data_IF_427248453900
#
_entry.id   IF_427248453900
#
_cell.length_a   1.000
_cell.length_b   1.000
_cell.length_c   1.000
_cell.angle_alpha   90.00
_cell.angle_beta   90.00
_cell.angle_gamma   90.00
#
_symmetry.space_group_name_H-M   'P 1'
#
loop_
_entity.id
_entity.type
_entity.pdbx_description
1 polymer ?
#
# COMPACT_ATOMS: atom_id res chain seq x y z
N UNK A 1 21.65 -10.42 1.22
CA UNK A 1 21.45 -9.39 2.29
C UNK A 1 20.05 -10.30 2.59
N UNK A 2 20.24 -10.25 4.23
CA UNK A 2 18.92 -11.57 5.09
C UNK A 2 17.50 -10.52 4.46
N UNK A 3 16.80 -10.70 4.13
CA UNK A 3 15.44 -10.70 4.12
C UNK A 3 14.75 -10.10 5.21
N UNK A 4 13.66 -8.86 5.30
CA UNK A 4 13.43 -8.55 6.39
C UNK A 4 12.08 -9.84 6.95
N UNK A 5 11.95 -9.17 8.36
CA UNK A 5 10.60 -9.52 8.55
C UNK A 5 9.25 -9.19 8.63
N UNK A 6 8.01 -9.53 7.49
CA UNK A 6 6.98 -8.99 7.63
C UNK A 6 5.87 -9.09 8.12
N UNK A 7 5.52 -10.48 8.73
CA UNK A 7 4.47 -10.74 9.78
C UNK A 7 3.38 -10.54 9.42
N UNK A 8 2.89 -10.05 8.33
CA UNK A 8 1.36 -9.65 7.57
C UNK A 8 1.30 -10.55 6.58
N UNK A 9 0.07 -10.55 5.81
CA UNK A 9 0.00 -11.72 4.70
C UNK A 9 -0.32 -10.51 3.35
N UNK A 10 0.19 -10.44 2.46
CA UNK A 10 0.07 -9.96 0.84
C UNK A 10 -0.57 -10.42 -0.15
N UNK A 11 -1.60 -9.34 -0.42
CA UNK A 11 -2.67 -10.06 -1.68
C UNK A 11 -2.47 -9.03 -3.02
N UNK A 12 -1.77 -9.42 -3.91
CA UNK A 12 -1.50 -8.81 -5.26
C UNK A 12 -2.58 -9.16 -6.25
N UNK A 13 -3.55 -7.84 -6.74
CA UNK A 13 -4.71 -8.07 -7.49
C UNK A 13 -4.25 -7.20 -8.48
N UNK A 14 -4.26 -7.71 -9.78
CA UNK A 14 -4.20 -7.85 -11.46
C UNK A 14 -5.36 -6.89 -11.87
N UNK A 15 -5.20 -5.39 -12.26
CA UNK A 15 -6.76 -5.05 -13.15
C UNK A 15 -6.88 -6.00 -14.40
N UNK A 16 -7.61 -5.54 -15.04
CA UNK A 16 -8.13 -5.90 -16.73
C UNK A 16 -7.09 -6.41 -16.87
N UNK A 17 -7.19 -7.64 -17.69
CA UNK A 17 -6.74 -8.18 -18.66
C UNK A 17 -5.58 -9.23 -18.31
N UNK A 18 -4.82 -9.10 -16.52
CA UNK A 18 -3.71 -8.84 -15.78
C UNK A 18 -3.83 -10.12 -15.25
N UNK A 19 -4.80 -11.24 -15.63
CA UNK A 19 -4.37 -12.18 -15.16
C UNK A 19 -4.81 -13.35 -16.56
N UNK A 20 -3.66 -14.85 -16.68
CA UNK A 20 -3.95 -15.26 -17.25
C UNK A 20 -5.12 -16.23 -17.48
N UNK A 21 -6.00 -16.34 -18.62
CA UNK A 21 -7.25 -17.15 -18.86
C UNK A 21 -6.99 -17.95 -19.62
N UNK A 22 -7.20 -19.52 -18.98
CA UNK A 22 -7.41 -20.83 -19.99
C UNK A 22 -8.90 -21.35 -19.90
N UNK A 23 -8.83 -22.01 -20.87
CA UNK A 23 -10.38 -22.78 -21.14
C UNK A 23 -9.92 -24.13 -21.36
N UNK A 24 -10.34 -24.95 -20.86
CA UNK A 24 -10.21 -26.29 -21.11
C UNK A 24 -8.84 -27.13 -20.96
N UNK A 25 -7.95 -26.00 -19.74
CA UNK A 25 -6.75 -26.38 -19.93
C UNK A 25 -5.43 -25.62 -20.96
N UNK A 26 -6.52 -24.72 -22.23
CA UNK A 26 -5.22 -24.33 -22.96
C UNK A 26 -5.42 -22.61 -22.52
N UNK A 27 -4.62 -22.17 -22.97
CA UNK A 27 -4.65 -20.51 -22.67
C UNK A 27 -5.20 -19.92 -24.11
N UNK A 28 -6.23 -19.20 -23.47
CA UNK A 28 -7.14 -18.37 -24.19
C UNK A 28 -6.68 -16.77 -24.49
N UNK A 29 -6.53 -16.36 -23.43
CA UNK A 29 -5.34 -15.45 -22.61
C UNK A 29 -4.23 -15.30 -22.08
N UNK A 30 -3.23 -15.91 -23.13
CA UNK A 30 -1.94 -15.58 -21.98
C UNK A 30 -0.88 -14.83 -23.34
N UNK A 31 -0.62 -13.68 -23.30
CA UNK A 31 0.32 -13.14 -23.97
C UNK A 31 1.24 -13.32 -22.94
N UNK A 32 2.56 -13.80 -24.11
CA UNK A 32 3.90 -13.80 -23.88
C UNK A 32 4.54 -12.74 -24.52
N UNK A 33 6.04 -12.40 -23.63
CA UNK A 33 7.06 -11.28 -24.75
C UNK A 33 7.56 -12.20 -26.34
N UNK A 34 7.68 -12.77 -26.44
CA UNK A 34 7.85 -13.31 -27.72
C UNK A 34 7.02 -13.74 -28.97
N UNK A 35 5.65 -13.62 -28.58
CA UNK A 35 4.24 -14.06 -29.33
C UNK A 35 3.39 -13.51 -29.97
N UNK A 36 4.48 -12.17 -30.45
CA UNK A 36 3.65 -11.59 -31.47
C UNK A 36 3.13 -11.54 -32.76
N UNK A 37 3.48 -12.32 -33.18
CA UNK A 37 3.54 -12.49 -34.87
C UNK A 37 2.28 -13.47 -34.53
N UNK A 38 2.44 -14.76 -34.03
CA UNK A 38 1.34 -15.82 -34.09
C UNK A 38 0.34 -15.84 -33.11
N UNK A 39 0.12 -15.10 -31.84
CA UNK A 39 -0.75 -14.51 -31.35
C UNK A 39 -2.22 -14.21 -31.70
N UNK A 40 -1.44 -13.21 -33.02
CA UNK A 40 -2.64 -12.52 -33.67
C UNK A 40 -3.57 -13.18 -34.69
N UNK A 41 -3.23 -13.88 -34.89
CA UNK A 41 -4.15 -15.68 -35.88
C UNK A 41 -5.09 -16.24 -34.88
N UNK A 42 -4.57 -16.35 -34.08
CA UNK A 42 -5.44 -17.01 -31.87
C UNK A 42 -6.78 -15.89 -31.67
N UNK A 43 -6.04 -14.76 -31.35
CA UNK A 43 -6.83 -13.52 -30.77
C UNK A 43 -8.48 -13.59 -31.84
N UNK A 44 -8.87 -14.07 -32.93
CA UNK A 44 -9.74 -14.30 -33.83
C UNK A 44 -10.60 -15.56 -33.33
N UNK A 45 -10.13 -16.75 -33.01
CA UNK A 45 -11.03 -17.77 -32.35
C UNK A 45 -11.10 -17.92 -30.64
N UNK A 46 -9.78 -16.98 -29.98
CA UNK A 46 -10.42 -16.93 -28.75
C UNK A 46 -11.31 -15.52 -28.63
N UNK A 47 -11.60 -14.84 -29.02
CA UNK A 47 -12.54 -14.08 -29.38
C UNK A 47 -13.86 -14.60 -28.71
N UNK A 48 -14.19 -15.69 -29.60
CA UNK A 48 -15.69 -16.13 -29.18
C UNK A 48 -15.48 -16.93 -27.96
N UNK A 49 -14.17 -17.73 -27.81
CA UNK A 49 -14.27 -18.55 -26.48
C UNK A 49 -14.28 -17.95 -25.64
N UNK A 50 -13.91 -16.28 -25.25
CA UNK A 50 -14.05 -15.57 -24.04
C UNK A 50 -15.16 -14.60 -23.96
N UNK A 51 -16.21 -14.77 -24.89
CA UNK A 51 -17.50 -13.88 -25.10
C UNK A 51 -18.50 -14.44 -23.81
N UNK A 52 -18.87 -13.37 -23.17
CA UNK A 52 -19.89 -13.83 -22.04
C UNK A 52 -21.28 -13.74 -22.47
N UNK A 53 -21.99 -14.91 -22.61
CA UNK A 53 -23.25 -15.22 -22.74
C UNK A 53 -24.30 -14.25 -21.58
N UNK A 54 -23.82 -14.56 -20.21
CA UNK A 54 -24.60 -14.64 -19.13
C UNK A 54 -23.71 -14.51 -17.73
N UNK A 55 -23.77 -13.80 -16.57
CA UNK A 55 -22.56 -13.21 -15.92
C UNK A 55 -23.33 -13.03 -14.26
N UNK A 56 -24.16 -14.33 -13.92
CA UNK A 56 -24.98 -14.25 -12.51
C UNK A 56 -23.73 -14.18 -11.45
N UNK A 57 -24.06 -12.82 -10.80
CA UNK A 57 -23.30 -12.40 -9.51
C UNK A 57 -22.86 -13.37 -8.57
N UNK A 58 -24.13 -14.11 -8.23
CA UNK A 58 -24.03 -15.22 -6.78
C UNK A 58 -23.46 -16.74 -7.56
N UNK A 59 -22.63 -16.39 -9.06
CA UNK A 59 -22.15 -18.27 -9.17
C UNK A 59 -20.70 -17.98 -9.10
N UNK A 60 -20.21 -18.53 -8.50
CA UNK A 60 -18.44 -18.22 -8.56
C UNK A 60 -17.53 -19.03 -9.45
N UNK A 61 -18.27 -19.54 -10.50
CA UNK A 61 -18.08 -20.72 -11.72
C UNK A 61 -19.10 -20.46 -12.60
N UNK A 62 -18.86 -20.51 -13.91
CA UNK A 62 -20.19 -19.97 -15.04
C UNK A 62 -20.18 -21.56 -15.48
N UNK A 63 -19.26 -22.07 -15.32
CA UNK A 63 -19.58 -23.87 -15.96
C UNK A 63 -18.69 -23.54 -17.66
N UNK A 64 -18.07 -22.32 -18.10
CA UNK A 64 -18.12 -22.43 -19.58
C UNK A 64 -16.57 -22.75 -19.52
N UNK A 65 -15.92 -23.12 -19.29
CA UNK A 65 -14.70 -24.34 -18.71
C UNK A 65 -13.41 -23.02 -18.74
N UNK A 66 -13.85 -21.48 -18.63
CA UNK A 66 -12.13 -20.46 -18.43
C UNK A 66 -12.23 -20.24 -16.74
N UNK A 67 -10.84 -20.72 -16.57
CA UNK A 67 -10.55 -20.23 -15.34
C UNK A 67 -9.34 -19.22 -15.36
N UNK A 68 -8.89 -18.74 -14.40
CA UNK A 68 -8.13 -17.61 -14.15
C UNK A 68 -6.64 -18.20 -13.45
N UNK A 69 -5.38 -18.56 -14.39
CA UNK A 69 -4.66 -19.42 -13.34
C UNK A 69 -3.49 -19.02 -13.06
N UNK A 70 -2.76 -17.77 -13.58
CA UNK A 70 -1.90 -16.74 -13.34
C UNK A 70 -1.65 -15.56 -13.46
N UNK A 71 -1.18 -14.47 -12.84
CA UNK A 71 -0.73 -13.04 -13.16
C UNK A 71 -0.13 -13.11 -14.02
N UNK A 72 -0.12 -11.95 -15.48
CA UNK A 72 0.27 -12.19 -16.37
C UNK A 72 1.59 -11.57 -15.85
N UNK A 73 3.31 -11.98 -16.40
CA UNK A 73 4.39 -11.94 -15.74
C UNK A 73 5.46 -11.01 -16.23
N UNK A 74 5.20 -10.48 -17.53
CA UNK A 74 6.30 -9.73 -18.53
C UNK A 74 5.49 -8.16 -19.29
N UNK A 75 6.42 -7.60 -19.74
CA UNK A 75 5.49 -6.57 -20.60
C UNK A 75 4.93 -7.28 -21.94
N UNK A 76 3.36 -6.71 -21.88
CA UNK A 76 2.50 -7.12 -22.79
C UNK A 76 2.20 -5.79 -23.48
N UNK A 77 2.90 -5.71 -24.72
CA UNK A 77 2.17 -4.48 -25.98
C UNK A 77 1.22 -5.24 -26.49
N UNK A 78 -0.28 -4.82 -26.45
CA UNK A 78 -1.35 -5.28 -27.40
C UNK A 78 -1.28 -3.84 -28.31
N UNK A 79 -0.81 -3.66 -29.26
CA UNK A 79 -1.13 -2.39 -30.29
C UNK A 79 -2.25 -1.63 -30.48
N UNK A 80 -2.56 -0.75 -30.10
CA UNK A 80 -4.26 0.20 -30.07
C UNK A 80 -4.99 -0.34 -28.83
N UNK A 81 -4.73 -1.05 -27.89
CA UNK A 81 -5.54 -1.45 -26.84
C UNK A 81 -4.93 -0.70 -25.79
N UNK A 82 -3.64 -1.52 -25.05
CA UNK A 82 -3.04 -1.88 -23.60
C UNK A 82 -1.80 -2.41 -23.61
N UNK A 83 -0.61 -1.19 -23.11
CA UNK A 83 0.09 -1.91 -22.33
C UNK A 83 0.13 -2.20 -21.52
N UNK A 84 0.54 -3.63 -20.54
CA UNK A 84 0.82 -4.10 -19.20
C UNK A 84 2.18 -4.34 -18.42
N UNK A 85 2.81 -3.53 -18.19
CA UNK A 85 4.33 -4.06 -17.60
C UNK A 85 4.17 -5.09 -16.73
N UNK A 86 3.99 -5.93 -17.20
CA UNK A 86 3.62 -7.11 -16.08
C UNK A 86 4.02 -7.37 -14.63
N UNK A 87 3.25 -8.32 -13.87
CA UNK A 87 3.32 -8.19 -12.47
C UNK A 87 4.66 -9.19 -11.96
N UNK A 88 5.57 -9.16 -12.26
CA UNK A 88 7.19 -10.19 -12.29
C UNK A 88 7.77 -8.85 -11.50
N UNK A 89 8.35 -7.71 -11.56
CA UNK A 89 8.80 -6.84 -11.54
C UNK A 89 8.44 -6.57 -9.52
N UNK A 90 6.98 -6.07 -9.57
CA UNK A 90 6.54 -6.18 -8.18
C UNK A 90 6.70 -7.18 -6.92
N UNK A 91 6.16 -8.24 -8.07
CA UNK A 91 6.22 -9.34 -7.38
C UNK A 91 8.15 -9.84 -6.64
N UNK A 92 8.84 -9.78 -7.84
CA UNK A 92 9.97 -10.02 -7.54
C UNK A 92 10.50 -8.51 -6.50
N UNK A 93 10.43 -7.95 -6.50
CA UNK A 93 10.84 -6.47 -5.97
C UNK A 93 10.20 -7.37 -4.04
N UNK A 94 8.79 -7.84 -3.59
CA UNK A 94 8.43 -7.41 -2.37
C UNK A 94 9.28 -8.78 -1.99
N UNK A 95 9.30 -10.41 -3.25
CA UNK A 95 9.77 -11.57 -2.41
C UNK A 95 11.45 -11.53 -2.26
N UNK A 96 12.45 -10.38 -2.36
CA UNK A 96 13.65 -10.18 -2.66
C UNK A 96 13.69 -9.36 -1.38
N UNK A 97 13.04 -8.50 -0.59
CA UNK A 97 13.21 -7.66 -0.02
C UNK A 97 12.35 -8.26 1.84
N UNK A 98 11.57 -8.62 1.52
CA UNK A 98 10.85 -9.32 2.62
C UNK A 98 10.60 -10.82 2.76
N UNK A 99 10.83 -11.52 3.94
CA UNK A 99 10.72 -12.83 4.17
C UNK A 99 9.43 -13.81 4.24
N UNK A 100 8.54 -12.93 2.85
CA UNK A 100 7.16 -13.17 2.32
C UNK A 100 7.16 -14.52 2.23
N UNK A 101 6.45 -15.72 1.77
CA UNK A 101 6.29 -16.97 1.12
C UNK A 101 5.08 -16.70 0.49
N UNK A 102 5.45 -16.82 -1.39
CA UNK A 102 4.88 -17.27 -2.25
C UNK A 102 3.53 -18.24 -2.10
N UNK A 103 2.36 -17.86 -1.82
CA UNK A 103 0.80 -18.76 -1.90
C UNK A 103 0.98 -19.01 -0.25
N UNK A 104 1.56 -18.44 0.22
CA UNK A 104 1.45 -18.45 2.13
C UNK A 104 0.94 -17.43 2.53
N UNK A 105 2.37 -16.44 2.47
CA UNK A 105 2.01 -14.79 3.19
C UNK A 105 2.26 -13.77 2.20
N UNK A 106 2.24 -14.31 0.84
CA UNK A 106 3.22 -13.73 -0.07
C UNK A 106 1.56 -14.46 -1.18
N UNK A 107 0.19 -13.79 -1.72
CA UNK A 107 -0.38 -14.27 -2.50
C UNK A 107 -0.69 -13.42 -3.65
N UNK A 108 -0.62 -13.79 -5.39
CA UNK A 108 -0.73 -13.31 -6.15
C UNK A 108 -2.52 -13.73 -6.58
N UNK A 109 -3.40 -13.07 -6.57
CA UNK A 109 -4.69 -13.38 -6.79
C UNK A 109 -5.41 -13.45 -8.24
N UNK A 110 -5.24 -14.30 -9.16
CA UNK A 110 -5.23 -13.93 -10.77
C UNK A 110 -7.24 -14.48 -10.74
N UNK A 111 -7.87 -13.53 -11.34
CA UNK A 111 -9.17 -13.82 -11.48
C UNK A 111 -9.62 -13.48 -13.19
N UNK A 112 -11.21 -13.23 -12.81
CA UNK A 112 -11.73 -13.92 -14.51
C UNK A 112 -12.16 -12.61 -14.50
N UNK A 113 -11.22 -11.41 -15.29
CA UNK A 113 -11.43 -10.06 -15.62
C UNK A 113 -12.52 -10.13 -16.37
N UNK A 114 -13.20 -10.87 -17.27
CA UNK A 114 -13.91 -10.53 -17.60
C UNK A 114 -15.73 -10.64 -16.77
N UNK A 115 -15.45 -10.86 -15.73
CA UNK A 115 -16.51 -11.15 -15.13
C UNK A 115 -16.89 -10.17 -13.98
N UNK A 116 -18.37 -9.75 -13.22
CA UNK A 116 -18.47 -9.05 -12.11
C UNK A 116 -17.20 -9.23 -11.10
N UNK A 117 -17.06 -7.53 -10.78
CA UNK A 117 -16.02 -7.61 -10.15
C UNK A 117 -16.27 -8.22 -7.79
N UNK A 118 -17.24 -8.63 -8.07
CA UNK A 118 -17.93 -9.18 -6.75
C UNK A 118 -17.58 -10.55 -6.49
N UNK A 119 -17.56 -11.32 -7.79
CA UNK A 119 -17.07 -12.56 -7.63
C UNK A 119 -15.67 -12.65 -8.02
N UNK A 120 -14.57 -11.58 -8.26
CA UNK A 120 -13.65 -11.52 -7.77
C UNK A 120 -13.14 -11.30 -6.30
N UNK A 121 -13.90 -10.38 -5.89
CA UNK A 121 -13.93 -9.84 -4.05
C UNK A 121 -14.56 -11.49 -3.29
N UNK A 122 -15.17 -12.11 -3.75
CA UNK A 122 -15.41 -13.36 -3.20
C UNK A 122 -14.07 -14.54 -3.41
N UNK A 123 -13.69 -14.20 -4.47
CA UNK A 123 -12.57 -15.22 -4.52
C UNK A 123 -11.38 -14.67 -3.59
N UNK A 124 -11.18 -13.28 -3.38
CA UNK A 124 -10.33 -12.87 -2.71
C UNK A 124 -10.61 -12.78 -1.02
N UNK A 125 -11.88 -13.08 -0.92
CA UNK A 125 -12.21 -13.92 0.32
C UNK A 125 -11.67 -14.80 0.99
N UNK A 126 -12.41 -15.72 0.20
CA UNK A 126 -11.67 -17.19 0.22
C UNK A 126 -10.19 -17.77 0.27
N UNK A 127 -9.52 -17.13 -0.90
CA UNK A 127 -7.76 -17.12 -0.77
C UNK A 127 -7.49 -16.47 0.46
N UNK A 128 -7.82 -15.27 0.67
CA UNK A 128 -6.83 -14.56 1.85
C UNK A 128 -7.36 -14.95 3.14
N UNK A 129 -8.51 -15.32 3.30
CA UNK A 129 -9.25 -15.83 4.67
C UNK A 129 -8.34 -16.92 5.37
N UNK A 130 -8.48 -17.94 4.46
CA UNK A 130 -6.91 -19.07 4.94
C UNK A 130 -5.30 -18.79 5.53
N UNK A 131 -5.23 -18.10 4.78
CA UNK A 131 -3.94 -17.77 4.77
C UNK A 131 -3.36 -16.66 5.76
N UNK A 132 -4.53 -15.80 6.21
CA UNK A 132 -4.09 -14.67 7.05
C UNK A 132 -4.63 -15.60 8.58
N UNK A 133 -5.66 -16.72 8.62
CA UNK A 133 -5.82 -17.40 9.77
C UNK A 133 -4.58 -18.46 10.40
N UNK A 134 -3.92 -18.82 8.74
CA UNK A 134 -3.10 -19.67 9.29
C UNK A 134 -1.63 -18.54 10.19
N UNK A 135 -1.11 -17.45 8.96
CA UNK A 135 -0.29 -16.49 9.87
C UNK A 135 -0.86 -15.88 10.87
N UNK A 136 -2.05 -16.13 11.85
CA UNK A 136 -2.32 -15.46 13.04
C UNK A 136 -2.06 -16.69 13.56
N UNK A 137 -1.55 -17.83 13.79
CA UNK A 137 -0.88 -18.84 14.35
C UNK A 137 0.23 -18.39 14.93
N UNK A 138 0.87 -17.79 14.01
CA UNK A 138 2.21 -17.31 14.33
C UNK A 138 2.72 -15.37 14.93
N UNK A 139 1.95 -15.45 14.26
CA UNK A 139 1.66 -13.76 14.47
C UNK A 139 0.29 -13.22 14.39
N UNK A 140 -0.41 -13.14 16.14
CA UNK A 140 -1.49 -13.14 16.36
C UNK A 140 -1.93 -11.78 15.69
N UNK A 141 -1.50 -10.85 15.82
CA UNK A 141 -1.59 -9.56 14.94
C UNK A 141 -1.29 -9.60 13.48
N UNK A 142 -1.50 -10.15 12.85
CA UNK A 142 -1.16 -10.80 11.65
C UNK A 142 -2.76 -10.07 11.12
N UNK A 143 -2.73 -9.43 9.31
CA UNK A 143 -3.20 -8.57 8.99
C UNK A 143 -2.96 -8.78 7.72
N UNK A 144 -4.03 -8.29 6.77
CA UNK A 144 -4.03 -7.98 4.90
C UNK A 144 -3.31 -6.94 5.15
N UNK A 145 -2.58 -6.98 3.74
CA UNK A 145 -1.88 -5.97 2.79
C UNK A 145 -2.18 -5.93 1.65
N UNK A 146 -2.96 -5.49 0.97
CA UNK A 146 -3.54 -5.37 -0.31
C UNK A 146 -3.25 -4.15 -1.29
N UNK A 147 -2.61 -4.95 -2.39
CA UNK A 147 -2.28 -4.03 -3.29
C UNK A 147 -2.97 -4.49 -4.45
N UNK A 148 -3.77 -3.24 -4.90
CA UNK A 148 -4.64 -3.61 -5.93
C UNK A 148 -4.22 -2.90 -7.43
N UNK A 149 -4.06 -3.41 -8.60
CA UNK A 149 -3.87 -2.45 -9.82
C UNK A 149 -4.87 -2.23 -10.38
N UNK A 150 -5.07 -1.02 -10.84
CA UNK A 150 -6.83 -0.95 -11.69
C UNK A 150 -7.87 -0.87 -11.34
N UNK A 151 -8.61 -1.74 -12.25
CA UNK A 151 -9.45 -3.00 -11.38
C UNK A 151 -9.18 -3.37 -10.54
N UNK A 152 -7.97 -4.19 -10.41
CA UNK A 152 -8.21 -5.23 -8.78
C UNK A 152 -7.99 -4.21 -7.48
N UNK A 153 -7.77 -2.95 -7.73
CA UNK A 153 -8.49 -2.32 -6.45
C UNK A 153 -9.58 -2.06 -6.19
N UNK A 154 -10.72 -1.99 -7.18
CA UNK A 154 -12.46 -1.66 -6.90
C UNK A 154 -12.45 -3.31 -6.34
N UNK A 155 -11.94 -4.49 -6.91
CA UNK A 155 -12.41 -5.60 -6.00
C UNK A 155 -11.78 -5.65 -4.77
N UNK A 156 -10.56 -5.33 -4.87
CA UNK A 156 -10.33 -5.19 -3.00
C UNK A 156 -11.56 -4.29 -2.08
N UNK A 157 -11.74 -2.80 -2.60
CA UNK A 157 -12.45 -1.81 -2.17
C UNK A 157 -14.29 -3.13 -2.22
N UNK A 158 -14.61 -3.78 -2.41
CA UNK A 158 -15.43 -4.37 -2.91
C UNK A 158 -15.39 -5.41 -1.26
N UNK A 159 -14.52 -6.03 -1.66
CA UNK A 159 -14.39 -6.78 -0.60
C UNK A 159 -13.94 -6.02 0.84
N UNK A 160 -13.22 -5.02 0.71
CA UNK A 160 -12.44 -4.14 2.51
C UNK A 160 -14.35 -4.18 2.73
N UNK A 161 -15.20 -3.39 2.19
CA UNK A 161 -16.25 -2.30 2.30
C UNK A 161 -17.52 -3.46 2.32
N UNK A 162 -17.93 -3.70 1.24
CA UNK A 162 -19.19 -4.61 1.18
C UNK A 162 -19.36 -5.97 1.93
N UNK A 163 -17.98 -6.68 1.91
CA UNK A 163 -17.86 -7.78 2.67
C UNK A 163 -17.06 -7.77 4.27
N UNK A 164 -16.76 -7.22 4.99
CA UNK A 164 -16.57 -6.37 6.10
C UNK A 164 -14.70 -6.89 5.92
N UNK A 165 -14.27 -6.84 5.45
CA UNK A 165 -12.55 -7.30 4.67
C UNK A 165 -12.23 -6.20 5.45
N UNK A 166 -12.58 -5.21 5.55
CA UNK A 166 -11.66 -4.01 6.59
C UNK A 166 -11.53 -4.41 8.09
N UNK A 167 -12.21 -5.22 8.77
CA UNK A 167 -11.85 -5.73 10.24
C UNK A 167 -10.35 -6.43 9.94
N UNK A 168 -10.18 -7.42 8.90
CA UNK A 168 -9.32 -8.54 8.73
C UNK A 168 -7.82 -7.18 8.15
N UNK A 169 -8.25 -6.19 7.39
CA UNK A 169 -6.77 -5.52 6.84
C UNK A 169 -6.07 -4.40 7.24
N UNK A 170 -5.01 -4.28 7.16
CA UNK A 170 -4.23 -2.93 7.93
C UNK A 170 -3.80 -2.20 7.00
N UNK A 171 -3.78 -2.18 5.52
CA UNK A 171 -3.55 -1.39 4.28
C UNK A 171 -4.15 -2.20 3.40
N UNK A 172 -4.81 -0.54 2.37
CA UNK A 172 -4.80 -0.98 0.86
C UNK A 172 -3.96 -0.06 0.15
N UNK A 173 -3.32 -0.62 -0.66
CA UNK A 173 -2.88 0.02 -2.01
C UNK A 173 -2.65 0.00 -3.46
N UNK A 174 -3.19 1.21 -4.01
CA UNK A 174 -3.53 1.04 -5.21
C UNK A 174 -3.13 1.88 -6.06
N UNK A 175 -2.85 1.28 -7.51
CA UNK A 175 -2.13 2.05 -8.67
C UNK A 175 -3.16 2.34 -9.58
N UNK A 176 -3.39 3.85 -9.78
CA UNK A 176 -4.29 4.38 -10.88
C UNK A 176 -5.88 3.18 -11.05
N UNK A 177 -6.22 3.00 -9.97
CA UNK A 177 -7.81 2.66 -9.50
C UNK A 177 -8.33 3.34 -9.76
N UNK A 178 -9.61 3.33 -11.04
CA UNK A 178 -10.50 4.00 -11.43
C UNK A 178 -12.12 3.88 -10.48
N UNK A 179 -11.67 4.56 -9.08
CA UNK A 179 -12.84 4.68 -8.51
C UNK A 179 -13.99 5.49 -8.54
N UNK A 180 -14.06 6.38 -10.25
CA UNK A 180 -15.41 6.62 -10.67
C UNK A 180 -15.46 6.43 -11.76
N UNK A 181 -14.39 5.15 -12.46
CA UNK A 181 -14.30 4.68 -13.89
C UNK A 181 -13.32 5.96 -14.58
N UNK A 182 -13.36 5.46 -15.92
CA UNK A 182 -12.68 6.07 -16.82
C UNK A 182 -13.06 5.64 -18.58
N UNK A 183 -12.97 6.92 -19.19
CA UNK A 183 -13.79 6.61 -20.33
C UNK A 183 -12.98 5.72 -21.29
N UNK A 184 -12.50 5.07 -21.01
CA UNK A 184 -11.45 4.46 -21.78
C UNK A 184 -12.70 3.09 -22.44
N UNK A 185 -13.32 2.15 -21.18
CA UNK A 185 -14.57 1.83 -20.98
C UNK A 185 -15.49 2.15 -21.67
N UNK A 186 -16.36 3.59 -21.51
CA UNK A 186 -17.05 4.02 -22.43
C UNK A 186 -17.01 4.35 -24.08
N UNK A 187 -15.47 4.29 -24.52
CA UNK A 187 -15.18 4.15 -25.80
C UNK A 187 -15.28 2.83 -26.23
N UNK A 188 -14.72 1.90 -25.77
CA UNK A 188 -14.76 0.21 -25.84
C UNK A 188 -16.45 -0.08 -26.32
N UNK A 189 -16.98 0.57 -25.44
CA UNK A 189 -18.65 0.10 -25.22
C UNK A 189 -19.46 1.08 -26.87
N UNK A 190 -18.76 2.30 -26.87
CA UNK A 190 -19.73 3.06 -28.23
C UNK A 190 -18.60 3.20 -29.16
N UNK A 191 -17.41 3.00 -29.27
CA UNK A 191 -16.70 2.92 -30.57
C UNK A 191 -16.36 1.59 -31.10
N UNK A 192 -15.98 1.07 -29.60
CA UNK A 192 -15.76 -0.76 -30.54
C UNK A 192 -13.81 -0.74 -29.84
N UNK A 193 -13.73 -1.49 -30.53
CA UNK A 193 -12.07 -1.91 -30.82
C UNK A 193 -11.92 -3.00 -31.61
N UNK A 194 -11.01 -2.48 -32.85
CA UNK A 194 -10.35 -3.04 -34.02
C UNK A 194 -9.34 -3.27 -33.84
N UNK A 195 -8.20 -4.06 -34.23
CA UNK A 195 -6.93 -3.96 -34.83
C UNK A 195 -6.56 -3.64 -36.19
N UNK A 196 -6.30 -3.01 -36.12
CA UNK A 196 -5.70 -2.90 -38.12
C UNK A 196 -4.45 -3.07 -38.07
N UNK A 197 -3.94 -3.72 -39.36
CA UNK A 197 -2.26 -3.50 -39.63
C UNK A 197 -2.20 -3.11 -41.15
N UNK A 198 -1.76 -2.04 -41.12
CA UNK A 198 -2.20 -0.83 -42.69
C UNK A 198 -3.89 -0.87 -42.62
N UNK A 199 -4.30 -1.17 -44.05
CA UNK A 199 -5.81 -1.36 -44.62
C UNK A 199 -6.41 -2.27 -43.35
N UNK A 200 -5.69 -3.37 -43.44
CA UNK A 200 -6.25 -5.01 -42.91
C UNK A 200 -7.26 -5.07 -41.33
N UNK A 201 -8.02 -4.69 -41.31
CA UNK A 201 -9.05 -5.24 -40.27
C UNK A 201 -8.34 -6.88 -39.63
N UNK A 202 -7.73 -6.49 -38.45
CA UNK A 202 -7.16 -8.35 -38.10
C UNK A 202 -7.70 -8.80 -37.32
N UNK A 203 -8.61 -8.09 -36.00
CA UNK A 203 -9.06 -8.89 -35.18
C UNK A 203 -10.41 -7.81 -34.45
N UNK A 204 -11.62 -7.85 -34.13
CA UNK A 204 -12.61 -6.65 -33.92
C UNK A 204 -13.28 -7.59 -32.67
N UNK A 205 -12.94 -7.00 -31.46
CA UNK A 205 -12.93 -7.28 -29.94
C UNK A 205 -13.99 -6.55 -29.57
N UNK A 206 -15.32 -6.16 -29.90
CA UNK A 206 -15.78 -4.78 -29.53
C UNK A 206 -17.09 -5.87 -29.33
N UNK A 207 -17.45 -6.61 -29.88
CA UNK A 207 -18.51 -7.31 -28.99
C UNK A 207 -18.13 -8.31 -27.68
N UNK A 208 -16.83 -8.76 -27.86
CA UNK A 208 -16.24 -9.12 -26.95
C UNK A 208 -16.53 -8.30 -25.47
N UNK A 209 -15.48 -7.13 -25.77
CA UNK A 209 -15.54 -6.30 -24.69
C UNK A 209 -16.92 -5.49 -23.87
N UNK A 210 -17.98 -5.76 -25.06
CA UNK A 210 -19.71 -4.91 -24.70
C UNK A 210 -19.42 -5.80 -24.16
N UNK A 211 -19.48 -7.57 -23.75
CA UNK A 211 -20.00 -8.58 -23.41
C UNK A 211 -19.64 -8.60 -21.83
N UNK A 212 -18.51 -8.19 -21.41
CA UNK A 212 -17.79 -8.25 -19.94
C UNK A 212 -18.70 -7.21 -19.05
N UNK A 213 -19.59 -7.86 -18.18
CA UNK A 213 -19.77 -6.91 -16.78
C UNK A 213 -18.70 -5.98 -16.36
N UNK A 214 -17.40 -6.51 -16.16
CA UNK A 214 -16.36 -5.81 -15.65
C UNK A 214 -16.37 -4.36 -16.44
N UNK A 215 -16.04 -4.30 -17.53
CA UNK A 215 -16.39 -3.34 -18.69
C UNK A 215 -17.39 -2.34 -18.09
N UNK A 216 -18.51 -2.82 -17.98
CA UNK A 216 -19.61 -1.61 -17.37
C UNK A 216 -19.33 -1.31 -15.88
N UNK A 217 -18.60 -2.10 -15.10
CA UNK A 217 -17.91 -1.55 -13.56
C UNK A 217 -17.01 -0.92 -14.09
N UNK A 218 -16.68 -0.53 -15.41
CA UNK A 218 -15.58 0.52 -14.97
C UNK A 218 -15.55 2.15 -15.70
N UNK A 219 -17.16 1.87 -16.39
CA UNK A 219 -17.77 2.79 -16.35
C UNK A 219 -17.50 3.75 -15.79
N UNK A 220 -17.22 5.49 -16.36
CA UNK A 220 -17.38 6.83 -15.87
C UNK A 220 -19.46 6.77 -14.69
N UNK A 221 -18.99 6.86 -13.34
CA UNK A 221 -20.07 7.37 -12.27
C UNK A 221 -20.58 8.70 -12.58
N UNK A 222 -19.75 9.88 -13.03
CA UNK A 222 -19.85 10.94 -12.92
C UNK A 222 -20.35 12.04 -14.17
N UNK A 223 -21.09 13.17 -14.31
CA UNK A 223 -21.42 13.68 -15.03
C UNK A 223 -20.18 13.90 -16.21
N UNK A 224 -20.27 13.54 -17.39
CA UNK A 224 -19.27 13.12 -18.12
C UNK A 224 -19.50 13.26 -19.59
N UNK A 225 -20.28 12.89 -19.94
CA UNK A 225 -21.18 12.92 -21.65
C UNK A 225 -21.76 14.33 -21.65
N UNK A 226 -21.71 15.04 -22.66
CA UNK A 226 -22.76 16.00 -23.76
C UNK A 226 -23.24 15.15 -24.60
N UNK A 227 -24.54 15.73 -24.37
CA UNK A 227 -25.06 14.86 -25.56
C UNK A 227 -25.64 15.42 -26.81
N UNK A 228 -24.78 16.84 -26.43
CA UNK A 228 -25.26 17.82 -27.63
C UNK A 228 -25.71 19.51 -27.13
N UNK A 229 -26.22 19.34 -26.30
CA UNK A 229 -26.60 20.54 -25.54
C UNK A 229 -25.78 21.43 -24.72
N UNK A 230 -24.67 20.97 -24.82
CA UNK A 230 -23.32 21.53 -23.48
C UNK A 230 -23.27 21.46 -21.94
N UNK A 231 -24.54 19.84 -21.86
CA UNK A 231 -24.39 19.46 -20.14
C UNK A 231 -24.15 18.68 -20.63
N UNK A 232 -23.17 18.61 -19.30
CA UNK A 232 -22.49 16.76 -18.91
C UNK A 232 -23.91 16.00 -18.36
N UNK A 233 -24.47 14.62 -18.59
CA UNK A 233 -24.88 13.96 -18.06
C UNK A 233 -24.08 12.43 -17.54
N UNK A 234 -24.64 12.07 -16.76
CA UNK A 234 -23.73 10.60 -16.25
C UNK A 234 -24.33 9.44 -17.41
N UNK A 235 -23.35 8.36 -17.64
CA UNK A 235 -23.08 7.68 -18.78
C UNK A 235 -24.68 6.61 -19.12
N UNK A 236 -24.97 6.28 -17.22
CA UNK A 236 -26.12 5.37 -17.05
C UNK A 236 -27.12 6.70 -17.71
N UNK A 237 -27.01 8.03 -17.41
CA UNK A 237 -28.14 8.78 -17.29
C UNK A 237 -28.20 8.71 -19.09
N UNK A 238 -27.19 9.22 -19.50
CA UNK A 238 -26.83 9.20 -21.19
C UNK A 238 -27.94 8.37 -22.09
N UNK A 239 -28.60 9.24 -23.52
CA UNK A 239 -29.05 8.80 -24.43
C UNK A 239 -27.86 8.98 -25.76
N UNK A 240 -28.34 7.96 -27.09
CA UNK A 240 -27.71 7.98 -27.91
C UNK A 240 -26.23 7.71 -27.86
N UNK A 241 -25.61 7.47 -26.83
CA UNK A 241 -24.51 6.75 -27.13
C UNK A 241 -24.54 5.34 -27.83
N UNK A 242 -23.76 5.07 -28.49
CA UNK A 242 -24.15 3.96 -29.45
C UNK A 242 -23.76 3.07 -28.69
N UNK A 243 -24.31 1.44 -28.48
CA UNK A 243 -24.01 0.30 -28.13
C UNK A 243 -24.03 -0.08 -26.52
N UNK A 244 -24.76 1.23 -26.16
CA UNK A 244 -24.86 1.32 -24.86
C UNK A 244 -26.02 0.26 -24.12
N UNK A 245 -25.91 -0.44 -23.36
CA UNK A 245 -26.87 -1.26 -22.46
C UNK A 245 -26.75 -0.37 -21.45
N UNK A 246 -27.74 0.36 -21.24
CA UNK A 246 -28.28 1.33 -20.40
C UNK A 246 -28.55 0.41 -19.17
N UNK A 247 -29.50 -0.27 -18.84
CA UNK A 247 -29.46 -1.52 -17.91
C UNK A 247 -28.46 -1.77 -16.97
N UNK A 248 -27.58 -2.23 -17.90
CA UNK A 248 -25.90 -2.83 -17.60
C UNK A 248 -25.18 -1.76 -16.69
N UNK A 249 -25.32 -0.53 -17.56
CA UNK A 249 -24.53 0.52 -17.38
C UNK A 249 -25.38 1.14 -15.75
N UNK A 250 -26.78 1.04 -15.31
CA UNK A 250 -27.46 1.76 -14.37
C UNK A 250 -27.01 0.13 -13.22
N UNK A 251 -27.05 -0.66 -13.12
CA UNK A 251 -26.36 -2.02 -12.27
C UNK A 251 -25.35 -2.04 -11.50
N UNK A 252 -24.33 -1.29 -12.98
CA UNK A 252 -23.01 -1.24 -12.62
C UNK A 252 -22.57 -0.33 -11.60
N UNK A 253 -23.22 1.21 -11.78
CA UNK A 253 -23.42 1.98 -11.16
C UNK A 253 -23.57 2.20 -9.46
N UNK A 254 -25.09 1.65 -9.65
CA UNK A 254 -26.09 1.42 -8.69
C UNK A 254 -25.95 -0.04 -8.03
N UNK A 255 -24.99 -1.21 -8.03
CA UNK A 255 -25.22 -2.07 -7.13
C UNK A 255 -23.70 -2.76 -6.99
N UNK A 256 -22.76 -1.82 -7.86
CA UNK A 256 -21.50 -2.10 -7.27
C UNK A 256 -20.71 -0.85 -6.81
N UNK A 257 -20.64 0.15 -7.41
CA UNK A 257 -20.36 1.72 -7.19
C UNK A 257 -21.09 2.40 -5.76
N UNK A 258 -22.38 2.35 -6.20
CA UNK A 258 -23.13 3.05 -5.12
C UNK A 258 -23.32 2.30 -3.99
N UNK A 259 -23.04 0.84 -4.12
CA UNK A 259 -22.65 0.04 -2.44
C UNK A 259 -21.90 -0.04 -1.64
N UNK A 260 -20.60 0.02 -2.60
CA UNK A 260 -19.23 0.86 -2.08
C UNK A 260 -19.43 2.11 -0.75
N UNK A 261 -19.92 2.62 -1.91
CA UNK A 261 -20.60 4.28 -1.11
C UNK A 261 -21.15 4.11 0.05
N UNK A 262 -22.02 3.38 -0.21
CA UNK A 262 -23.16 3.14 0.93
C UNK A 262 -22.32 2.33 2.20
N UNK A 263 -21.57 1.38 1.71
CA UNK A 263 -21.19 0.67 2.73
C UNK A 263 -20.11 1.46 3.62
N UNK A 264 -19.15 2.34 2.70
CA UNK A 264 -18.48 2.98 3.44
C UNK A 264 -19.04 4.36 4.46
N UNK A 265 -20.15 4.87 4.28
CA UNK A 265 -20.79 5.51 4.93
C UNK A 265 -21.63 5.08 5.86
N UNK A 266 -22.18 3.92 6.10
CA UNK A 266 -22.52 3.10 6.91
C UNK A 266 -22.35 2.43 8.32
N UNK A 267 -20.57 2.45 7.77
CA UNK A 267 -19.32 1.87 9.12
C UNK A 267 -19.60 2.78 10.36
N UNK A 268 -18.98 2.51 11.27
CA UNK A 268 -19.24 3.21 12.33
C UNK A 268 -17.99 3.13 12.75
N UNK A 269 -17.00 2.69 12.41
CA UNK A 269 -15.45 2.97 12.43
C UNK A 269 -15.08 4.05 11.06
N UNK A 270 -14.42 5.36 11.87
CA UNK A 270 -13.70 5.93 10.73
C UNK A 270 -12.58 5.50 10.52
N UNK A 271 -12.11 5.50 9.29
CA UNK A 271 -10.59 4.78 9.07
C UNK A 271 -10.33 3.93 9.17
N UNK A 272 -11.11 2.01 9.38
CA UNK A 272 -10.67 1.43 9.57
C UNK A 272 -9.48 0.66 9.19
N UNK A 273 -8.88 1.49 7.91
CA UNK A 273 -7.64 0.79 7.56
C UNK A 273 -6.95 1.48 7.08
N UNK A 274 -5.20 1.70 6.79
CA UNK A 274 -4.73 2.76 5.99
C UNK A 274 -5.10 2.57 4.16
N UNK A 275 -5.70 3.67 3.09
CA UNK A 275 -5.35 3.20 2.22
C UNK A 275 -4.38 4.66 1.43
N UNK A 276 -3.40 3.92 0.55
CA UNK A 276 -2.26 4.57 -0.03
C UNK A 276 -2.76 4.51 -1.66
N UNK A 277 -3.97 5.77 -2.18
CA UNK A 277 -3.51 5.57 -3.92
C UNK A 277 -2.73 6.07 -4.27
N UNK A 278 -2.04 5.57 -5.33
CA UNK A 278 -1.12 6.18 -5.98
C UNK A 278 -1.69 6.07 -7.42
N UNK A 279 -1.31 7.85 -7.69
CA UNK A 279 -2.29 8.30 -8.73
C UNK A 279 -1.57 8.89 -9.84
N UNK A 280 -0.95 8.63 -11.25
CA UNK A 280 -0.86 8.48 -12.45
C UNK A 280 -0.97 9.73 -12.70
N UNK A 281 0.04 11.03 -13.31
CA UNK A 281 -0.19 12.26 -13.55
C UNK A 281 0.83 12.58 -15.09
N UNK A 282 0.62 13.86 -15.68
CA UNK A 282 1.26 14.16 -17.11
C UNK A 282 0.87 13.35 -18.33
N UNK A 283 -0.20 12.53 -17.86
CA UNK A 283 -0.34 11.94 -19.50
C UNK A 283 -2.08 12.40 -19.81
N UNK A 284 -2.09 12.30 -20.88
CA UNK A 284 -2.63 12.77 -22.12
C UNK A 284 -4.29 11.78 -21.36
N UNK A 285 -5.17 12.18 -20.78
CA UNK A 285 -6.03 11.41 -20.33
C UNK A 285 -7.68 12.10 -20.80
N UNK A 286 -8.97 10.50 -21.46
CA UNK A 286 -9.82 11.66 -21.63
C UNK A 286 -10.68 11.56 -20.40
N UNK A 287 -11.26 12.70 -20.16
CA UNK A 287 -11.79 13.12 -18.80
C UNK A 287 -13.61 13.48 -19.48
N UNK A 288 -13.88 13.17 -20.66
CA UNK A 288 -15.17 13.52 -21.02
C UNK A 288 -15.63 13.33 -21.94
N UNK A 289 -16.75 13.36 -22.81
CA UNK A 289 -17.42 13.39 -24.33
C UNK A 289 -18.34 14.17 -24.37
N UNK A 290 -18.14 13.61 -25.90
CA UNK A 290 -19.22 14.66 -26.50
C UNK A 290 -19.72 14.10 -27.53
N UNK A 291 -21.33 13.61 -28.03
CA UNK A 291 -21.97 13.16 -29.25
C UNK A 291 -21.85 14.07 -30.01
N UNK A 292 -21.08 13.48 -31.78
CA UNK A 292 -21.31 14.50 -32.68
C UNK A 292 -21.09 13.43 -33.67
N UNK A 293 -22.39 12.68 -33.88
CA UNK A 293 -22.05 11.84 -35.38
C UNK A 293 -21.47 10.36 -34.86
N UNK A 294 -21.08 10.36 -33.66
CA UNK A 294 -20.48 9.37 -32.57
C UNK A 294 -20.18 9.42 -31.52
N UNK A 295 -19.19 8.59 -30.76
CA UNK A 295 -19.10 9.44 -29.16
C UNK A 295 -17.57 9.84 -29.70
N UNK A 296 -17.11 11.03 -29.55
CA UNK A 296 -16.15 11.66 -29.22
C UNK A 296 -15.26 11.85 -27.52
N UNK A 297 -14.48 11.26 -27.75
CA UNK A 297 -13.68 11.65 -26.17
C UNK A 297 -12.78 13.06 -26.29
N UNK A 298 -12.65 13.44 -24.89
CA UNK A 298 -12.08 15.08 -24.84
C UNK A 298 -11.34 15.04 -23.74
N UNK A 299 -10.11 14.89 -23.76
CA UNK A 299 -9.10 14.96 -22.87
C UNK A 299 -9.23 16.46 -21.56
N UNK A 300 -10.21 17.09 -22.01
CA UNK A 300 -10.82 18.07 -20.64
C UNK A 300 -12.13 17.89 -20.11
N UNK A 301 -12.17 18.21 -18.91
CA UNK A 301 -13.76 18.28 -17.76
C UNK A 301 -14.08 19.60 -17.96
N UNK A 302 -15.25 19.99 -18.54
CA UNK A 302 -15.40 21.68 -18.61
C UNK A 302 -14.76 22.47 -19.23
N UNK A 303 -14.10 22.09 -20.42
CA UNK A 303 -12.58 22.75 -21.04
C UNK A 303 -11.57 22.73 -20.18
N UNK A 304 -10.97 22.54 -19.41
CA UNK A 304 -10.45 22.71 -18.09
C UNK A 304 -9.43 20.71 -18.43
N UNK A 305 -7.93 20.66 -18.83
CA UNK A 305 -7.17 19.21 -18.44
C UNK A 305 -6.67 19.61 -17.16
N UNK A 306 -7.42 18.38 -16.30
CA UNK A 306 -7.09 17.44 -14.75
C UNK A 306 -5.97 16.61 -15.07
N UNK A 307 -5.67 16.32 -15.92
CA UNK A 307 -4.55 15.28 -16.00
C UNK A 307 -5.03 14.03 -15.69
N UNK A 308 -4.15 12.98 -15.94
CA UNK A 308 -4.29 11.73 -15.81
C UNK A 308 -3.03 10.78 -16.11
N UNK A 309 -3.04 9.50 -16.04
CA UNK A 309 -1.96 8.38 -16.09
C UNK A 309 -2.07 7.84 -17.65
N UNK A 310 -3.19 8.56 -18.70
CA UNK A 310 -3.25 8.10 -19.91
C UNK A 310 -4.94 6.86 -20.21
N UNK A 311 -5.26 6.86 -18.86
CA UNK A 311 -6.53 6.21 -18.98
C UNK A 311 -7.46 6.56 -18.01
N UNK A 312 -7.11 6.56 -16.86
CA UNK A 312 -7.80 6.86 -15.54
C UNK A 312 -7.37 8.19 -15.56
N UNK A 313 -8.55 9.08 -15.60
CA UNK A 313 -8.45 10.51 -15.02
C UNK A 313 -8.08 11.08 -13.60
N UNK A 314 -7.28 12.10 -13.25
CA UNK A 314 -6.78 11.91 -12.17
C UNK A 314 -7.66 12.32 -10.86
N UNK A 315 -8.97 12.90 -11.04
CA UNK A 315 -10.37 12.65 -10.16
C UNK A 315 -10.74 11.61 -10.46
N UNK A 316 -10.58 10.45 -10.84
CA UNK A 316 -11.08 8.74 -10.95
C UNK A 316 -10.29 8.19 -10.08
N UNK A 317 -8.77 8.64 -9.88
CA UNK A 317 -7.87 7.99 -9.38
C UNK A 317 -8.01 7.85 -7.89
N UNK A 318 -8.78 8.86 -6.40
CA UNK A 318 -9.06 8.78 -5.48
C UNK A 318 -10.11 8.28 -4.95
N UNK A 319 -10.29 7.50 -4.19
CA UNK A 319 -11.26 7.37 -3.73
C UNK A 319 -12.48 8.16 -2.81
N UNK A 320 -13.44 8.21 -3.29
CA UNK A 320 -14.55 9.11 -3.23
C UNK A 320 -14.55 9.74 -1.76
N UNK A 321 -14.37 8.95 -0.78
CA UNK A 321 -14.35 9.57 0.99
C UNK A 321 -13.10 9.88 0.99
N UNK A 322 -12.23 9.91 0.29
CA UNK A 322 -10.48 10.43 0.53
C UNK A 322 -10.80 11.86 -0.17
N UNK A 323 -11.69 12.58 -0.96
CA UNK A 323 -11.69 13.49 -2.11
C UNK A 323 -11.64 14.93 -0.61
N UNK A 324 -10.47 15.94 -1.17
CA UNK A 324 -10.47 17.06 -0.28
C UNK A 324 -9.95 16.69 0.93
N UNK A 325 -9.22 15.61 1.56
CA UNK A 325 -9.17 15.34 2.84
C UNK A 325 -7.48 16.04 3.00
N UNK A 326 -7.46 16.49 4.34
CA UNK A 326 -5.90 17.24 4.75
C UNK A 326 -5.61 16.12 5.89
N UNK A 327 -4.16 15.86 5.98
CA UNK A 327 -3.65 15.59 4.71
C UNK A 327 -3.89 14.70 3.40
N UNK A 328 -3.39 15.29 2.23
CA UNK A 328 -3.92 14.74 1.12
C UNK A 328 -3.75 12.86 1.24
N UNK A 329 -3.73 12.00 1.32
CA UNK A 329 -3.31 10.78 1.62
C UNK A 329 -2.90 10.23 -0.27
N UNK A 330 -3.27 11.15 -0.98
CA UNK A 330 -2.55 10.50 -2.48
C UNK A 330 -1.10 10.64 -2.75
N UNK A 331 0.22 9.75 -3.32
CA UNK A 331 1.15 9.53 -3.87
C UNK A 331 1.00 9.58 -5.59
N UNK A 332 1.95 10.67 -5.53
CA UNK A 332 1.82 11.25 -6.94
C UNK A 332 2.56 10.52 -7.78
N UNK A 333 2.91 9.88 -9.37
CA UNK A 333 4.18 9.68 -10.17
C UNK A 333 3.60 10.46 -11.72
N UNK A 334 4.29 10.50 -12.15
CA UNK A 334 4.62 10.62 -13.59
C UNK A 334 4.73 9.85 -15.36
N UNK A 335 3.96 9.06 -14.29
CA UNK A 335 3.84 7.33 -14.97
C UNK A 335 2.45 7.43 -15.64
N UNK A 336 2.44 5.96 -16.87
CA UNK A 336 1.58 5.82 -17.41
C UNK A 336 0.72 4.45 -16.52
N UNK A 337 -0.52 4.61 -16.69
CA UNK A 337 -1.54 3.36 -15.84
C UNK A 337 -0.66 2.17 -16.18
N UNK A 338 -0.34 1.46 -17.28
CA UNK A 338 0.21 0.38 -17.40
C UNK A 338 1.62 -0.07 -16.86
N UNK A 339 2.37 0.89 -16.65
CA UNK A 339 3.53 0.70 -15.59
C UNK A 339 3.48 1.60 -14.30
N UNK A 340 2.57 2.25 -13.47
CA UNK A 340 2.21 2.54 -12.48
C UNK A 340 2.91 2.05 -11.17
N UNK A 341 2.55 0.40 -11.17
CA UNK A 341 3.18 -0.35 -10.75
C UNK A 341 4.55 -0.51 -10.68
N UNK A 342 5.61 -0.62 -11.42
CA UNK A 342 6.68 -0.45 -11.83
C UNK A 342 8.01 0.50 -12.06
N UNK A 343 7.16 1.90 -11.51
CA UNK A 343 7.48 3.28 -11.46
C UNK A 343 8.97 2.86 -10.51
N UNK A 344 9.72 3.36 -10.69
CA UNK A 344 11.03 3.72 -9.35
C UNK A 344 10.67 4.25 -8.04
N UNK A 345 9.86 5.37 -8.35
CA UNK A 345 9.27 6.07 -7.34
C UNK A 345 8.24 5.36 -6.26
N UNK A 346 7.78 4.84 -7.55
CA UNK A 346 6.35 4.37 -6.76
C UNK A 346 6.94 2.83 -5.90
N UNK A 347 8.10 2.30 -6.45
CA UNK A 347 8.39 0.88 -5.92
C UNK A 347 9.08 1.18 -4.57
N UNK A 348 10.00 2.49 -4.26
CA UNK A 348 10.48 2.97 -3.45
C UNK A 348 9.62 3.91 -1.87
N UNK A 349 8.34 3.74 -2.47
CA UNK A 349 7.16 4.53 -1.80
C UNK A 349 6.74 3.53 -1.17
N UNK A 350 6.57 2.22 -2.06
CA UNK A 350 6.06 0.74 -1.96
C UNK A 350 6.61 0.29 -0.69
N UNK A 351 7.99 0.59 -0.96
CA UNK A 351 9.16 -0.24 -0.02
C UNK A 351 8.84 0.78 1.65
N UNK A 352 8.51 1.98 1.79
CA UNK A 352 8.64 2.91 2.45
C UNK A 352 7.11 2.06 3.58
N UNK A 353 6.42 1.99 2.50
CA UNK A 353 5.02 1.83 3.40
C UNK A 353 4.80 0.27 3.91
N UNK A 354 5.70 -0.24 3.54
CA UNK A 354 5.67 -2.19 3.61
C UNK A 354 6.79 -2.30 4.97
N UNK A 355 7.58 -1.31 4.95
CA UNK A 355 8.96 -1.60 5.85
C UNK A 355 8.66 0.03 6.55
N UNK A 356 7.53 0.22 7.09
CA UNK A 356 7.73 1.27 8.44
C UNK A 356 8.96 1.36 9.25
N UNK A 357 9.14 2.35 9.76
CA UNK A 357 10.44 2.16 10.61
C UNK A 357 10.54 1.37 12.18
N UNK A 358 10.26 0.33 12.38
CA UNK A 358 10.15 -0.31 13.22
C UNK A 358 10.92 0.12 14.28
N UNK A 359 10.45 0.60 15.07
CA UNK A 359 10.94 1.19 17.07
C UNK A 359 11.44 2.59 16.89
N UNK A 360 10.62 3.52 16.07
CA UNK A 360 10.61 4.59 15.91
C UNK A 360 10.64 5.55 17.80
N UNK A 361 10.37 4.44 18.26
CA UNK A 361 9.98 4.94 20.14
C UNK A 361 11.39 4.80 20.44
N UNK A 362 12.45 4.12 19.75
CA UNK A 362 13.81 4.28 20.75
C UNK A 362 14.38 4.92 19.82
N UNK A 363 14.13 6.11 18.93
CA UNK A 363 14.98 7.17 18.20
C UNK A 363 14.08 8.39 19.12
N UNK A 364 12.30 7.73 19.44
CA UNK A 364 11.94 9.01 20.70
C UNK A 364 11.90 9.22 22.12
N UNK A 365 12.55 7.94 22.39
CA UNK A 365 13.02 8.04 23.81
C UNK A 365 14.65 8.03 24.35
N UNK A 366 15.44 8.35 22.85
CA UNK A 366 16.99 8.38 22.85
C UNK A 366 17.62 9.62 23.41
N UNK A 367 16.85 10.68 23.97
CA UNK A 367 17.41 11.76 24.91
C UNK A 367 16.70 11.75 26.53
N UNK A 368 17.25 11.01 27.04
CA UNK A 368 17.12 10.53 28.49
C UNK A 368 18.16 11.41 29.37
N UNK A 369 17.53 12.54 30.32
CA UNK A 369 19.03 12.70 30.81
C UNK A 369 19.07 12.21 32.53
N UNK A 370 19.96 12.02 32.96
CA UNK A 370 20.60 11.36 34.69
C UNK A 370 20.41 12.62 35.47
N UNK A 371 19.73 12.15 36.36
CA UNK A 371 19.50 12.81 37.11
C UNK A 371 20.54 12.21 38.63
N UNK A 372 21.21 12.94 38.86
CA UNK A 372 22.42 12.08 40.02
C UNK A 372 22.13 12.88 41.10
N UNK A 373 22.21 11.97 42.71
CA UNK A 373 22.14 12.87 43.81
C UNK A 373 23.12 12.28 44.69
N UNK A 374 23.62 13.45 44.59
CA UNK A 374 24.93 12.64 45.70
C UNK A 374 25.45 14.09 46.31
N UNK A 375 26.20 13.90 47.93
CA UNK A 375 25.99 15.28 48.96
C UNK A 375 27.45 16.08 48.32
N UNK A 376 27.54 17.15 49.09
CA UNK A 376 28.64 17.59 48.33
C UNK A 376 29.70 17.55 49.34
N UNK A 377 29.41 17.28 50.90
CA UNK A 377 30.47 17.40 51.46
C UNK A 377 30.36 15.38 52.33
N UNK A 378 31.64 14.99 52.61
CA UNK A 378 32.02 13.73 53.30
C UNK A 378 33.00 13.90 54.14
N UNK A 379 33.05 12.74 55.36
CA UNK A 379 34.09 13.14 55.90
C UNK A 379 35.41 11.77 55.56
N UNK A 380 36.21 12.45 55.56
CA UNK A 380 37.98 11.37 55.45
C UNK A 380 37.33 9.59 56.51
N UNK A 381 37.23 8.61 55.59
CA UNK A 381 36.46 7.38 56.23
C UNK A 381 35.35 7.16 55.78
N UNK A 382 34.39 8.35 55.42
CA UNK A 382 33.33 8.10 55.37
C UNK A 382 32.93 7.40 53.70
N UNK A 383 31.76 6.22 53.65
CA UNK A 383 31.36 5.33 52.31
C UNK A 383 30.62 6.36 51.64
N UNK A 384 30.83 7.03 50.29
CA UNK A 384 30.18 7.67 49.61
C UNK A 384 28.65 7.21 48.72
N UNK A 385 27.75 7.36 49.23
CA UNK A 385 26.25 6.69 48.75
C UNK A 385 26.17 7.64 47.53
N UNK A 386 26.05 7.02 46.37
CA UNK A 386 25.48 7.71 44.79
C UNK A 386 24.10 7.22 44.47
N UNK A 387 23.07 8.19 44.42
CA UNK A 387 21.64 7.94 43.46
C UNK A 387 21.77 8.55 42.12
N UNK A 388 21.30 7.73 41.18
CA UNK A 388 20.88 8.14 39.97
C UNK A 388 20.03 7.29 39.64
N UNK A 389 18.44 8.43 39.21
CA UNK A 389 17.81 8.15 38.41
C UNK A 389 17.74 7.97 36.97
N UNK A 390 17.61 7.47 36.08
CA UNK A 390 17.75 7.14 34.34
C UNK A 390 16.11 8.24 33.89
N UNK A 391 16.50 8.80 33.01
CA UNK A 391 15.24 9.22 31.78
C UNK A 391 14.54 7.92 31.26
N UNK A 392 15.46 6.53 31.14
CA UNK A 392 15.29 5.77 29.98
C UNK A 392 15.20 4.57 31.23
N UNK A 393 13.99 3.57 30.70
CA UNK A 393 13.87 2.08 31.28
C UNK A 393 15.47 1.30 30.79
N UNK A 394 15.25 0.72 31.87
CA UNK A 394 16.50 -0.62 31.44
C UNK A 394 18.05 -0.03 30.80
N UNK A 395 18.47 0.56 31.73
CA UNK A 395 20.09 1.30 30.89
C UNK A 395 20.50 0.60 31.98
N UNK A 396 21.81 0.46 31.81
CA UNK A 396 23.16 0.27 32.21
C UNK A 396 23.98 1.39 32.79
N UNK A 397 24.36 1.91 33.67
CA UNK A 397 24.71 2.91 34.07
C UNK A 397 26.53 2.65 34.46
N UNK A 398 27.11 3.48 33.91
CA UNK A 398 28.86 3.35 35.55
C UNK A 398 29.50 4.98 35.71
N UNK A 399 30.19 4.69 36.34
CA UNK A 399 30.70 6.15 37.57
C UNK A 399 32.16 6.00 36.89
N UNK A 400 32.37 6.75 36.68
CA UNK A 400 34.13 7.29 37.00
C UNK A 400 34.66 8.73 38.19
N UNK A 401 35.20 8.42 39.03
CA UNK A 401 35.85 9.29 39.80
C UNK A 401 36.95 9.84 39.59
N UNK A 402 36.96 11.06 39.49
CA UNK A 402 38.19 11.90 39.13
C UNK A 402 38.82 12.79 40.49
N UNK A 403 39.88 12.75 40.88
CA UNK A 403 40.76 13.93 42.02
C UNK A 403 40.72 15.01 40.98
N UNK A 404 40.27 15.66 41.67
CA UNK A 404 40.81 17.43 40.52
C UNK A 404 41.83 18.39 41.20
N UNK A 405 42.43 18.09 42.40
CA UNK A 405 43.06 18.31 43.06
C UNK A 405 44.81 18.22 42.18
N UNK A 406 44.55 16.54 42.13
CA UNK A 406 46.04 15.77 41.77
C UNK A 406 45.82 15.09 40.33
N UNK A 407 44.55 15.53 39.84
CA UNK A 407 44.61 15.35 38.59
C UNK A 407 44.57 13.78 37.88
N UNK A 408 44.23 12.45 39.19
CA UNK A 408 44.03 11.28 38.57
C UNK A 408 43.00 10.97 38.68
N UNK A 409 42.84 9.33 38.06
CA UNK A 409 41.27 9.12 38.33
C UNK A 409 41.27 8.26 40.16
N UNK A 410 40.29 8.51 40.60
CA UNK A 410 40.42 8.22 41.67
C UNK A 410 39.52 6.81 41.86
N UNK A 411 38.64 6.44 40.90
CA UNK A 411 37.85 5.55 41.33
C UNK A 411 37.48 5.39 39.63
N UNK A 412 36.73 3.89 39.64
CA UNK A 412 35.84 3.45 38.52
C UNK A 412 36.72 3.14 37.20
N UNK A 413 36.41 2.88 35.88
CA UNK A 413 34.64 2.68 35.85
C UNK A 413 34.04 1.53 36.82
N UNK A 414 32.74 1.78 37.34
CA UNK A 414 32.02 0.91 38.40
C UNK A 414 30.69 0.65 37.81
N UNK A 415 30.55 -0.56 37.65
CA UNK A 415 28.87 -0.45 37.33
C UNK A 415 27.82 0.61 38.62
N UNK A 416 26.86 0.63 37.87
CA UNK A 416 25.77 0.94 39.04
C UNK A 416 24.85 -0.17 39.22
N UNK A 417 24.62 -0.37 40.62
CA UNK A 417 23.50 -1.28 40.43
C UNK A 417 22.24 -1.10 40.71
N UNK A 418 21.09 -1.26 39.52
CA UNK A 418 20.07 -1.54 39.67
C UNK A 418 18.98 -1.90 40.75
N UNK A 419 18.30 -0.70 41.35
CA UNK A 419 17.62 -0.71 42.41
C UNK A 419 16.00 -0.89 41.96
N UNK A 420 15.53 -0.50 41.14
CA UNK A 420 14.16 -0.01 40.05
C UNK A 420 14.20 0.00 38.73
N UNK A 421 13.27 -0.02 38.03
CA UNK A 421 12.96 0.26 36.47
C UNK A 421 14.08 1.48 36.16
N UNK A 422 14.27 2.79 36.84
CA UNK A 422 14.76 3.94 36.63
C UNK A 422 15.66 3.86 37.41
N UNK A 423 15.97 3.93 38.70
CA UNK A 423 16.55 3.86 39.94
C UNK A 423 17.87 2.86 39.67
N UNK A 424 19.36 3.17 40.32
CA UNK A 424 20.36 2.93 40.19
C UNK A 424 20.80 3.57 41.28
N UNK A 425 21.94 2.74 42.04
CA UNK A 425 22.61 3.45 42.96
C UNK A 425 24.54 2.57 42.70
N UNK A 426 25.28 3.11 43.98
CA UNK A 426 26.47 2.58 43.67
C UNK A 426 27.39 3.44 44.84
N UNK A 427 27.90 2.56 46.17
CA UNK A 427 28.30 2.92 47.39
C UNK A 427 30.30 2.66 46.70
N UNK A 428 30.99 3.71 46.82
CA UNK A 428 31.97 4.37 46.95
C UNK A 428 33.21 3.80 48.18
N UNK A 429 33.73 3.44 48.24
CA UNK A 429 34.57 3.36 49.31
C UNK A 429 35.20 5.09 49.43
N UNK A 430 35.77 4.75 50.88
CA UNK A 430 36.40 5.87 51.58
C UNK A 430 36.84 6.60 50.82
N UNK A 431 37.40 8.13 50.55
CA UNK A 431 38.48 8.59 49.50
C UNK A 431 39.38 9.55 50.86
N UNK A 432 40.23 9.97 50.37
CA UNK A 432 41.35 10.78 50.69
C UNK A 432 40.87 11.62 51.08
N UNK A 433 40.82 12.81 51.52
CA UNK A 433 40.76 14.34 52.00
C UNK A 433 41.28 14.79 50.08
N UNK A 434 39.83 15.65 49.69
CA UNK A 434 40.50 16.25 48.33
C UNK A 434 39.33 16.36 47.84
N UNK A 435 38.96 16.90 46.60
CA UNK A 435 37.93 17.25 45.68
C UNK A 435 37.81 16.63 44.71
N UNK A 436 36.91 15.80 44.52
CA UNK A 436 36.03 15.12 43.73
C UNK A 436 35.30 15.57 42.54
N UNK A 437 35.72 15.11 41.21
CA UNK A 437 34.39 14.71 40.23
C UNK A 437 33.96 13.45 39.95
N UNK A 438 32.51 13.29 39.79
CA UNK A 438 31.35 12.16 39.69
C UNK A 438 31.40 12.15 38.59
N UNK A 439 31.60 11.50 37.23
CA UNK A 439 30.87 11.11 35.86
C UNK A 439 30.04 10.35 36.00
N UNK A 440 29.02 10.13 35.63
CA UNK A 440 27.69 8.83 35.37
C UNK A 440 27.74 9.01 34.12
N UNK A 441 27.39 7.61 33.18
CA UNK A 441 27.30 7.49 31.77
C UNK A 441 26.81 6.52 31.65
N UNK A 442 26.07 6.27 30.33
CA UNK A 442 25.41 5.40 30.13
C UNK A 442 26.24 4.20 29.23
N UNK A 443 25.71 2.89 29.81
CA UNK A 443 26.42 1.77 28.79
C UNK A 443 26.20 1.08 27.40
N UNK A 444 26.77 0.76 26.78
CA UNK A 444 25.99 -0.62 25.94
C UNK A 444 25.71 0.33 24.49
N UNK A 445 24.48 -0.53 24.42
CA UNK A 445 23.36 0.10 23.09
C UNK A 445 22.31 1.83 23.54
N UNK A 446 23.20 2.36 24.58
CA UNK A 446 22.62 3.75 24.91
C UNK A 446 23.93 4.89 24.95
N UNK A 447 24.63 4.50 25.03
CA UNK A 447 25.81 4.99 24.74
C UNK A 447 25.92 6.19 24.18
N UNK A 448 26.35 7.47 24.23
CA UNK A 448 26.01 9.14 23.56
C UNK A 448 24.51 9.20 23.44
N UNK A 449 23.68 8.13 23.66
CA UNK A 449 22.16 8.77 23.68
C UNK A 449 21.25 9.38 24.84
N UNK A 450 22.23 8.92 25.84
CA UNK A 450 22.11 9.08 27.41
C UNK A 450 22.71 10.07 27.86
N UNK A 451 22.46 11.31 27.84
CA UNK A 451 23.85 12.56 28.25
C UNK A 451 24.17 12.32 29.75
N UNK A 452 25.32 12.32 29.76
CA UNK A 452 26.02 11.68 31.21
C UNK A 452 25.72 13.11 32.13
N UNK A 453 26.08 12.84 33.17
CA UNK A 453 26.01 13.70 34.60
C UNK A 453 26.89 13.61 34.82
N UNK A 454 27.01 15.12 35.75
CA UNK A 454 28.16 15.20 36.84
C UNK A 454 27.66 15.39 38.03
N UNK A 455 28.79 15.05 39.04
CA UNK A 455 28.84 15.78 40.12
C UNK A 455 30.20 16.10 40.92
N UNK A 456 30.21 17.33 41.87
CA UNK A 456 31.86 17.55 42.61
C UNK A 456 30.97 17.48 43.85
N UNK A 457 31.78 16.60 44.91
CA UNK A 457 31.86 16.70 45.91
C UNK A 457 33.20 17.15 46.70
N UNK A 458 33.11 17.34 47.80
CA UNK A 458 34.63 17.63 48.93
C UNK A 458 34.58 16.19 49.89
N UNK A 459 35.44 15.98 49.50
CA UNK A 459 36.15 14.96 51.61
C UNK A 459 36.68 15.64 51.93
N UNK A 460 36.06 16.22 53.31
CA UNK A 460 37.60 16.95 53.99
C UNK A 460 37.68 15.90 55.25
N UNK A 461 39.31 15.94 55.85
CA UNK A 461 39.35 15.40 57.03
C UNK A 461 38.78 16.47 58.31
N UNK A 462 38.27 15.18 59.23
CA UNK A 462 37.86 16.35 60.14
C UNK A 462 38.85 16.74 60.97
N UNK A 463 38.87 18.45 60.79
CA UNK A 463 39.44 19.60 61.36
C UNK A 463 38.49 19.15 62.59
N UNK A 464 39.86 19.03 63.84
CA UNK A 464 39.46 18.86 64.96
C UNK A 464 39.31 20.46 65.55
N UNK A 465 38.17 20.39 65.97
CA UNK A 465 37.08 21.72 66.72
C UNK A 465 38.41 22.49 67.88
N UNK A 466 38.79 22.80 67.28
CA UNK A 466 39.54 23.92 67.94
C UNK A 466 38.97 25.21 68.07
#
# INVERSE_FOLDING_TARGET
MARQRFGDVIVLLPGITGSVLQRDGKDVWAPSGGAVLNGVRSLGRSVKELMLERDPVDQDDLGDGVVATRLVPDVHLIPGLWGIDGYSGISAMITSTFDVVPGRTYLELPYDWRRDNRVAARKLAATAGPALHEQRKQNPDAKLVLIGHSMGGLVARYFLECMDGWKDTRMLITFGTPYRGSLNALNFVANGFTKKIGPFKVADLSSLLRSFTSVYQLLPIYPCVDAGDGKLTRVAESTGVPHLDRDRAHRAEHDFHRAIEKAVAARSVADPYRIHPVVGLTQSTSQSARLAGGLQLLDSYEGEDLDGDGTVPRVSATPIELDGRSPDPCVYAPERHASLQNGLSVQTQLLGLLNPVRRQERFRDARGGLRLDVDDLYAAGEEISVAVTAGVRRVDLIATVADLGRGRRAAGPLPLTRTDDLRHALDLPPLEAGTYRIEVSALGEYAGSVQPVHGVFLVADDAEAD
#
